data_IF_920072479928
#
_entry.id   IF_920072479928
#
_cell.length_a   1.000
_cell.length_b   1.000
_cell.length_c   1.000
_cell.angle_alpha   90.00
_cell.angle_beta   90.00
_cell.angle_gamma   90.00
#
_symmetry.space_group_name_H-M   'P 1'
#
loop_
_entity.id
_entity.type
_entity.pdbx_description
1 polymer ?
#
# COMPACT_ATOMS: atom_id res chain seq x y z
N UNK A 1 1.09 24.94 1.90
CA UNK A 1 0.39 23.32 2.18
C UNK A 1 -0.60 23.98 3.17
N UNK A 2 -1.10 24.90 4.06
CA UNK A 2 -2.76 24.97 4.90
C UNK A 2 -4.01 24.59 3.60
N UNK A 3 -3.60 25.44 2.35
CA UNK A 3 -4.93 25.36 1.57
C UNK A 3 -5.11 24.13 1.28
N UNK A 4 -4.04 22.81 0.51
CA UNK A 4 -4.18 21.71 0.59
C UNK A 4 -4.67 20.62 2.30
N UNK A 5 -3.65 21.24 3.20
CA UNK A 5 -4.77 20.70 4.17
C UNK A 5 -5.91 20.43 5.13
N UNK A 6 -6.25 21.80 4.54
CA UNK A 6 -8.23 22.03 4.75
C UNK A 6 -9.15 21.67 3.62
N UNK A 7 -8.42 21.00 2.37
CA UNK A 7 -9.33 20.84 0.91
C UNK A 7 -9.05 19.74 0.24
N UNK A 8 -8.24 18.90 0.78
CA UNK A 8 -7.86 17.63 -0.15
C UNK A 8 -7.30 16.57 1.21
N UNK A 9 -7.75 15.57 0.46
CA UNK A 9 -7.82 14.56 2.05
C UNK A 9 -6.46 13.41 1.74
N UNK A 10 -5.49 13.74 0.54
CA UNK A 10 -4.21 13.30 0.74
C UNK A 10 -3.60 13.67 1.74
N UNK A 11 -2.66 13.09 1.97
CA UNK A 11 -0.77 13.26 2.47
C UNK A 11 -0.20 13.55 1.50
N UNK A 12 0.96 14.79 1.71
CA UNK A 12 2.04 15.54 0.69
C UNK A 12 2.66 15.55 1.20
N UNK A 13 4.29 15.27 0.57
CA UNK A 13 5.33 15.37 0.54
C UNK A 13 5.78 15.96 -0.31
N UNK A 14 6.67 16.86 -0.07
CA UNK A 14 7.17 17.60 -0.88
C UNK A 14 9.32 17.06 -0.74
N UNK A 15 9.49 16.91 -2.13
CA UNK A 15 10.86 16.50 -1.97
C UNK A 15 11.42 17.59 -2.80
N UNK A 16 12.73 18.11 -2.70
CA UNK A 16 13.31 19.06 -3.75
C UNK A 16 14.85 18.77 -3.61
N UNK A 17 15.27 18.56 -4.49
CA UNK A 17 16.50 18.76 -5.20
C UNK A 17 18.10 19.40 -4.42
N UNK A 18 18.24 18.84 -3.92
CA UNK A 18 19.86 19.32 -3.50
C UNK A 18 20.42 19.91 -4.41
N UNK A 19 20.62 21.51 -4.32
CA UNK A 19 22.12 21.43 -5.81
C UNK A 19 23.30 21.47 -5.38
N UNK A 20 23.90 21.00 -4.34
CA UNK A 20 25.42 20.45 -4.36
C UNK A 20 25.63 18.93 -4.43
N UNK A 21 24.44 18.39 -3.92
CA UNK A 21 24.35 17.01 -3.82
C UNK A 21 24.16 15.94 -4.77
N UNK A 22 22.89 16.77 -5.45
CA UNK A 22 21.59 16.88 -6.35
C UNK A 22 21.01 15.11 -6.33
N UNK A 23 20.54 15.42 -4.75
CA UNK A 23 19.69 14.27 -4.46
C UNK A 23 18.71 14.92 -3.83
N UNK A 24 17.71 14.19 -3.59
CA UNK A 24 15.81 14.85 -3.48
C UNK A 24 15.89 14.40 -1.94
N UNK A 25 15.55 15.54 -1.15
CA UNK A 25 15.52 15.31 0.48
C UNK A 25 14.02 15.82 0.42
N UNK A 26 13.17 15.50 1.75
CA UNK A 26 11.87 15.68 2.49
C UNK A 26 11.99 16.80 3.13
N UNK A 27 11.68 18.17 2.45
CA UNK A 27 11.51 19.50 2.73
C UNK A 27 10.31 19.95 3.52
N UNK A 28 8.63 19.70 3.09
CA UNK A 28 8.01 20.32 3.62
C UNK A 28 6.41 18.53 3.48
N UNK A 29 6.12 18.72 4.55
CA UNK A 29 4.31 17.90 4.54
C UNK A 29 3.63 17.76 5.32
N UNK A 30 2.49 16.87 4.63
CA UNK A 30 1.15 17.07 5.61
C UNK A 30 1.15 16.01 5.50
N UNK A 31 1.47 15.00 6.93
CA UNK A 31 1.22 13.51 6.86
C UNK A 31 0.44 12.96 8.21
N UNK A 32 -0.99 12.46 7.76
CA UNK A 32 -1.82 11.93 8.83
C UNK A 32 -2.19 11.16 8.81
N UNK A 33 -2.11 10.32 7.92
CA UNK A 33 -2.26 9.13 7.24
C UNK A 33 -1.31 7.83 7.03
N UNK A 34 -0.05 8.29 8.34
CA UNK A 34 1.21 7.40 8.24
C UNK A 34 1.17 6.59 9.21
N UNK A 35 1.64 4.75 8.93
CA UNK A 35 2.01 3.74 10.29
C UNK A 35 3.43 3.82 10.07
N UNK A 36 3.91 3.77 11.38
CA UNK A 36 5.23 3.47 11.32
C UNK A 36 5.86 4.38 11.56
N UNK A 37 5.80 5.89 11.21
CA UNK A 37 6.46 7.19 11.05
C UNK A 37 5.76 8.28 10.69
N UNK A 38 6.64 9.45 11.15
CA UNK A 38 5.94 10.70 11.09
C UNK A 38 6.88 11.78 10.35
N UNK A 39 6.18 12.69 9.94
CA UNK A 39 6.51 13.71 9.30
C UNK A 39 7.85 14.28 9.96
N UNK A 40 8.13 14.16 11.38
CA UNK A 40 9.37 14.62 12.62
C UNK A 40 10.44 13.61 12.13
N UNK A 41 10.03 12.54 11.97
CA UNK A 41 10.95 11.56 11.81
C UNK A 41 11.65 11.43 10.14
N UNK A 42 10.99 11.78 9.52
CA UNK A 42 11.68 11.74 7.96
C UNK A 42 11.92 12.92 7.63
N UNK A 43 11.29 14.17 7.68
CA UNK A 43 11.69 15.72 7.81
C UNK A 43 13.49 16.01 7.53
N UNK A 44 14.30 16.32 6.30
CA UNK A 44 15.51 16.51 6.06
C UNK A 44 16.12 15.34 5.44
N UNK A 45 15.52 14.29 5.67
CA UNK A 45 16.18 13.08 4.86
C UNK A 45 16.33 12.88 3.60
N UNK A 46 17.36 11.91 2.82
CA UNK A 46 17.14 11.99 1.48
C UNK A 46 16.09 10.79 1.28
N UNK A 47 15.87 10.82 -0.15
CA UNK A 47 15.05 9.26 -0.68
C UNK A 47 15.91 8.14 0.29
N UNK A 48 17.37 7.64 -0.24
CA UNK A 48 17.79 6.75 0.48
C UNK A 48 17.62 6.45 2.37
N UNK A 49 17.74 7.48 3.02
CA UNK A 49 17.70 7.47 4.43
C UNK A 49 15.80 7.29 4.89
N UNK A 50 14.85 7.24 4.11
CA UNK A 50 13.82 7.84 3.87
C UNK A 50 13.50 5.89 3.99
N UNK A 51 14.15 5.88 2.93
CA UNK A 51 14.00 3.81 2.99
C UNK A 51 14.60 2.81 3.50
N UNK A 52 16.14 3.56 4.22
CA UNK A 52 16.46 2.42 5.03
C UNK A 52 15.58 1.22 5.39
N UNK A 53 14.62 1.15 6.24
CA UNK A 53 13.90 0.45 6.84
C UNK A 53 13.36 -0.74 5.86
N UNK A 54 13.28 -0.57 4.58
CA UNK A 54 12.64 -1.15 3.62
C UNK A 54 13.61 -2.10 3.22
N UNK A 55 13.24 -3.98 3.51
CA UNK A 55 14.03 -4.89 2.85
C UNK A 55 14.44 -4.92 1.42
N UNK A 56 15.99 -4.71 1.33
CA UNK A 56 16.48 -5.00 0.05
C UNK A 56 16.33 -3.53 -1.04
N UNK A 57 15.97 -2.67 -0.15
CA UNK A 57 16.14 -1.04 -0.68
C UNK A 57 17.15 -0.58 -1.55
N UNK A 58 18.54 -0.85 -0.23
CA UNK A 58 19.44 -0.15 -0.51
C UNK A 58 20.46 -1.15 -1.83
N UNK A 59 20.29 -2.28 -2.00
CA UNK A 59 20.80 -3.09 -3.03
C UNK A 59 20.23 -3.31 -4.38
N UNK A 60 18.82 -2.79 -3.93
CA UNK A 60 18.06 -3.31 -5.31
C UNK A 60 17.08 -2.25 -5.85
N UNK A 61 17.00 -1.12 -4.97
CA UNK A 61 16.06 -0.36 -5.63
C UNK A 61 16.50 1.08 -5.27
N UNK A 62 18.16 1.57 -4.67
CA UNK A 62 18.18 2.99 -4.42
C UNK A 62 18.90 3.78 -5.97
N UNK A 63 19.55 2.97 -6.42
CA UNK A 63 19.77 3.31 -7.90
C UNK A 63 18.67 3.49 -8.76
N UNK A 64 18.11 2.94 -9.24
CA UNK A 64 16.65 2.84 -9.63
C UNK A 64 15.86 3.95 -9.54
N UNK A 65 15.65 4.40 -8.36
CA UNK A 65 14.60 5.12 -7.65
C UNK A 65 15.34 6.57 -7.72
N UNK A 66 16.62 6.72 -7.35
CA UNK A 66 17.52 7.89 -7.77
C UNK A 66 17.32 8.45 -9.13
N UNK A 67 17.67 7.56 -10.03
CA UNK A 67 17.40 8.18 -11.37
C UNK A 67 16.26 8.40 -11.54
N UNK A 68 15.27 7.68 -11.21
CA UNK A 68 13.76 8.08 -11.56
C UNK A 68 13.63 9.16 -10.98
N UNK A 69 13.72 9.55 -10.00
CA UNK A 69 13.37 10.59 -9.38
C UNK A 69 14.35 12.19 -9.78
N UNK A 70 15.08 11.51 -10.42
CA UNK A 70 16.55 12.53 -10.98
C UNK A 70 15.61 12.48 -12.24
N UNK A 71 14.92 12.37 -13.44
CA UNK A 71 14.79 12.06 -14.36
C UNK A 71 13.02 12.02 -15.19
N UNK A 72 12.09 12.10 -13.48
CA UNK A 72 11.07 11.98 -13.70
C UNK A 72 10.38 13.20 -14.83
N UNK A 73 9.35 13.74 -16.01
CA UNK A 73 9.54 14.78 -16.28
C UNK A 73 7.86 15.46 -15.75
N UNK A 74 8.04 16.52 -16.37
CA UNK A 74 6.46 17.70 -15.49
C UNK A 74 5.02 17.35 -16.36
N UNK A 75 5.16 16.79 -17.04
CA UNK A 75 4.15 16.17 -18.10
C UNK A 75 3.60 14.97 -18.01
N UNK A 76 4.66 13.74 -17.22
CA UNK A 76 3.94 12.61 -17.04
C UNK A 76 4.57 11.89 -15.48
N UNK A 77 2.58 12.16 -14.74
CA UNK A 77 2.76 12.00 -13.40
C UNK A 77 2.86 10.55 -13.33
N UNK A 78 2.98 9.56 -12.32
CA UNK A 78 2.87 8.16 -12.07
C UNK A 78 1.72 8.18 -11.03
N UNK A 79 1.46 7.07 -10.76
CA UNK A 79 0.44 6.71 -10.12
C UNK A 79 0.65 5.04 -9.24
N UNK A 80 0.62 4.54 -8.40
CA UNK A 80 1.23 3.06 -7.49
C UNK A 80 0.40 2.55 -6.35
N UNK A 81 0.01 1.63 -6.01
CA UNK A 81 -0.80 1.44 -4.50
C UNK A 81 0.56 1.02 -3.97
N UNK A 82 1.09 1.11 -3.25
CA UNK A 82 1.54 0.21 -1.62
C UNK A 82 0.68 -0.28 -0.57
N UNK A 83 0.71 -1.33 -0.06
CA UNK A 83 -0.45 -2.16 0.05
C UNK A 83 -0.02 -3.30 1.87
N UNK A 84 -1.02 -3.30 2.21
CA UNK A 84 -0.97 -3.96 3.59
C UNK A 84 -2.59 -4.86 4.20
N UNK A 85 -2.51 -6.05 4.93
CA UNK A 85 -3.44 -6.33 5.51
C UNK A 85 -3.58 -5.52 7.24
N UNK A 86 -4.58 -5.33 7.30
CA UNK A 86 -5.23 -4.10 8.87
C UNK A 86 -6.15 -4.33 9.59
N UNK A 87 -6.17 -4.58 10.87
CA UNK A 87 -7.17 -4.43 11.75
C UNK A 87 -7.64 -2.73 11.62
N UNK A 88 -9.22 -2.84 11.56
CA UNK A 88 -9.96 -1.89 11.65
C UNK A 88 -9.68 -1.04 10.20
N UNK A 89 -9.44 0.14 10.39
CA UNK A 89 -9.06 1.31 9.39
C UNK A 89 -8.11 2.36 10.13
N UNK A 90 -7.12 2.13 10.52
CA UNK A 90 -5.73 2.70 11.16
C UNK A 90 -5.59 3.62 10.18
N UNK A 91 -5.68 5.41 10.77
CA UNK A 91 -5.12 6.35 9.53
C UNK A 91 -3.71 6.13 10.06
N UNK A 92 -3.56 7.01 11.61
CA UNK A 92 -2.32 7.41 12.49
C UNK A 92 -1.88 6.49 12.80
N UNK A 93 -0.41 6.06 13.08
CA UNK A 93 0.07 5.19 14.21
C UNK A 93 1.67 5.92 13.73
N UNK A 94 1.45 7.02 14.53
CA UNK A 94 3.40 7.65 14.76
C UNK A 94 3.90 6.38 15.64
N UNK A 95 5.72 6.51 15.60
CA UNK A 95 6.53 5.94 16.25
C UNK A 95 6.28 5.80 17.97
N UNK A 96 5.96 4.98 18.29
CA UNK A 96 5.41 5.37 20.39
C UNK A 96 4.24 4.91 20.37
N UNK A 97 3.33 4.99 19.45
CA UNK A 97 1.72 5.07 19.58
C UNK A 97 1.40 3.25 20.22
N UNK A 98 0.46 3.14 21.22
CA UNK A 98 0.47 2.08 21.72
C UNK A 98 -0.12 0.96 20.89
N UNK A 99 -0.91 1.62 19.58
CA UNK A 99 -1.63 0.22 18.78
C UNK A 99 -0.33 -0.20 17.99
N UNK A 100 0.72 0.57 17.67
CA UNK A 100 2.27 -0.69 17.20
C UNK A 100 2.31 -1.76 17.77
N UNK A 101 1.72 -1.83 19.55
CA UNK A 101 2.10 -3.38 20.01
C UNK A 101 1.07 -4.56 19.43
N UNK A 102 -0.44 -3.69 18.57
CA UNK A 102 -1.44 -4.38 18.13
C UNK A 102 -1.37 -5.05 17.18
N UNK A 103 0.08 -4.52 15.95
CA UNK A 103 0.36 -5.50 15.15
C UNK A 103 2.00 -6.32 15.09
N UNK A 104 1.93 -6.48 16.70
CA UNK A 104 2.75 -7.94 16.74
C UNK A 104 2.16 -9.02 17.96
N UNK A 105 1.11 -8.89 17.80
CA UNK A 105 0.44 -10.01 18.56
C UNK A 105 -1.02 -10.40 17.38
N UNK A 106 -1.48 -11.65 17.48
CA UNK A 106 -2.68 -11.90 17.65
C UNK A 106 -3.81 -11.78 18.23
N UNK A 107 -4.48 -11.40 18.25
CA UNK A 107 -5.99 -10.94 18.89
C UNK A 107 -6.80 -12.63 18.74
N UNK A 108 -7.17 -13.54 19.62
CA UNK A 108 -7.92 -14.69 19.56
C UNK A 108 -9.14 -14.30 18.96
N UNK A 109 -9.53 -12.92 19.54
CA UNK A 109 -10.68 -12.50 19.33
C UNK A 109 -11.34 -11.47 17.81
N UNK A 110 -9.62 -11.54 17.27
CA UNK A 110 -10.37 -10.81 15.55
C UNK A 110 -11.15 -11.72 14.73
N UNK A 111 -11.79 -10.85 14.02
CA UNK A 111 -13.08 -11.78 13.23
C UNK A 111 -12.67 -11.03 11.72
N UNK A 112 -12.80 -11.79 10.75
CA UNK A 112 -12.66 -11.29 9.68
C UNK A 112 -13.34 -10.05 9.33
N UNK A 113 -14.68 -9.55 9.60
CA UNK A 113 -15.05 -8.04 8.91
C UNK A 113 -14.06 -7.09 9.79
N UNK A 114 -13.49 -7.50 10.66
CA UNK A 114 -12.39 -5.99 10.82
C UNK A 114 -11.15 -6.39 10.16
N UNK A 115 -11.06 -7.12 9.47
CA UNK A 115 -9.46 -6.91 8.48
C UNK A 115 -10.01 -6.54 7.64
N UNK A 116 -8.80 -5.31 6.83
CA UNK A 116 -9.37 -4.51 6.20
C UNK A 116 -7.87 -4.30 5.02
N UNK A 117 -7.74 -4.79 3.37
CA UNK A 117 -6.63 -4.42 2.91
C UNK A 117 -6.82 -2.89 3.03
N UNK A 118 -5.80 -2.36 3.39
CA UNK A 118 -5.25 -0.80 2.99
C UNK A 118 -4.10 -0.33 1.82
N UNK A 119 -4.98 0.11 1.08
CA UNK A 119 -3.78 0.58 -0.10
C UNK A 119 -3.91 2.30 0.54
N UNK A 120 -2.33 2.54 0.29
CA UNK A 120 -1.95 3.98 0.18
C UNK A 120 -1.61 4.11 -1.05
N UNK A 121 -2.98 4.62 -1.49
CA UNK A 121 -3.12 5.38 -3.34
C UNK A 121 -2.18 6.42 -3.51
N UNK A 122 -0.58 6.22 -4.40
CA UNK A 122 0.21 6.89 -4.25
C UNK A 122 0.34 7.91 -5.34
N UNK A 123 0.71 8.67 -5.72
CA UNK A 123 1.03 9.87 -7.07
C UNK A 123 1.71 10.27 -6.82
N UNK A 124 2.84 10.73 -8.12
CA UNK A 124 4.53 11.20 -8.07
C UNK A 124 4.34 12.59 -9.02
N UNK A 125 4.35 13.71 -9.11
CA UNK A 125 4.47 14.80 -10.01
C UNK A 125 5.41 15.70 -9.39
N UNK A 126 6.37 15.96 -10.46
CA UNK A 126 7.50 17.00 -10.72
C UNK A 126 6.61 18.43 -10.62
N UNK A 127 7.15 19.21 -9.62
CA UNK A 127 6.30 20.48 -9.78
C UNK A 127 6.90 21.54 -11.18
N UNK A 128 6.35 21.84 -12.39
CA UNK A 128 7.33 22.65 -13.09
C UNK A 128 7.65 24.07 -13.26
N UNK A 129 7.61 24.69 -12.30
CA UNK A 129 7.99 25.30 -11.98
C UNK A 129 9.27 26.10 -10.99
N UNK A 130 9.11 25.34 -9.96
CA UNK A 130 10.03 24.60 -8.27
C UNK A 130 10.93 23.55 -9.16
N UNK A 131 10.33 22.28 -9.89
CA UNK A 131 11.08 21.47 -9.91
C UNK A 131 11.18 20.03 -8.97
N UNK A 132 10.47 20.84 -7.79
CA UNK A 132 9.92 19.95 -6.26
C UNK A 132 9.08 18.94 -6.74
N UNK A 133 9.66 17.68 -6.45
CA UNK A 133 8.68 16.31 -6.47
C UNK A 133 7.26 16.59 -5.05
N UNK A 134 6.25 15.88 -5.62
CA UNK A 134 5.16 16.31 -4.94
C UNK A 134 4.92 14.86 -4.76
N UNK A 135 4.85 14.36 -3.67
CA UNK A 135 4.47 12.69 -3.41
C UNK A 135 3.04 12.90 -2.18
N UNK A 136 2.22 12.23 -2.88
CA UNK A 136 0.93 12.37 -2.26
C UNK A 136 0.55 11.01 -2.15
N UNK A 137 -0.19 10.77 -1.27
CA UNK A 137 -1.04 9.54 -1.00
C UNK A 137 -2.82 9.44 -0.31
N UNK A 138 -2.71 8.61 -0.40
CA UNK A 138 -4.21 8.23 0.03
C UNK A 138 -4.41 6.96 0.88
N UNK A 139 -4.90 7.06 2.17
CA UNK A 139 -5.03 5.63 2.36
C UNK A 139 -6.55 5.42 2.36
N UNK A 140 -6.96 4.19 1.50
CA UNK A 140 -8.16 3.84 1.32
C UNK A 140 -8.12 2.25 2.21
N UNK A 141 -9.61 1.71 2.56
CA UNK A 141 -9.66 0.55 3.23
C UNK A 141 -10.68 -0.16 2.49
N UNK A 142 -10.66 -1.47 1.95
CA UNK A 142 -11.78 -2.35 1.81
C UNK A 142 -11.48 -3.81 2.26
N UNK A 143 -12.76 -3.77 2.89
CA UNK A 143 -12.89 -4.97 3.74
C UNK A 143 -12.36 -6.17 3.01
N UNK A 144 -12.06 -7.01 4.18
CA UNK A 144 -11.27 -8.60 3.24
C UNK A 144 -12.32 -9.22 3.13
N UNK A 145 -13.46 -9.53 3.87
CA UNK A 145 -14.64 -10.05 2.70
C UNK A 145 -14.99 -10.22 1.52
N UNK A 146 -14.74 -8.60 1.25
CA UNK A 146 -15.74 -7.92 -0.24
C UNK A 146 -14.32 -9.35 -1.13
N UNK A 147 -13.52 -9.79 -0.72
CA UNK A 147 -12.79 -10.54 -1.79
C UNK A 147 -13.23 -12.17 -2.11
N UNK A 148 -14.10 -12.08 -1.38
CA UNK A 148 -15.00 -13.58 -1.61
C UNK A 148 -15.61 -13.76 -2.87
N UNK A 149 -15.86 -12.89 -3.64
CA UNK A 149 -17.12 -12.35 -4.61
C UNK A 149 -16.14 -12.17 -6.17
N UNK A 150 -14.26 -11.81 -5.43
CA UNK A 150 -13.50 -11.56 -6.43
C UNK A 150 -12.90 -12.33 -7.22
N UNK A 151 -13.33 -12.81 -8.24
CA UNK A 151 -12.36 -14.23 -9.07
C UNK A 151 -10.96 -13.88 -8.70
N UNK A 152 -10.58 -14.98 -8.57
CA UNK A 152 -8.77 -15.47 -7.95
C UNK A 152 -8.14 -14.14 -7.15
N UNK A 153 -8.92 -13.46 -6.78
CA UNK A 153 -8.12 -12.55 -5.55
C UNK A 153 -8.07 -13.58 -4.43
N UNK A 154 -9.04 -14.13 -4.14
CA UNK A 154 -8.49 -14.83 -2.39
C UNK A 154 -7.69 -15.82 -2.83
N UNK A 155 -7.21 -16.34 -3.96
CA UNK A 155 -6.11 -17.24 -3.94
C UNK A 155 -4.48 -16.72 -3.79
N UNK A 156 -4.84 -15.33 -4.65
CA UNK A 156 -3.68 -14.73 -4.82
C UNK A 156 -3.47 -14.25 -3.63
N UNK A 157 -4.01 -13.92 -2.70
CA UNK A 157 -3.66 -13.05 -1.77
C UNK A 157 -3.47 -13.98 -0.84
N UNK A 158 -3.99 -15.03 -0.66
CA UNK A 158 -3.75 -16.34 0.12
C UNK A 158 -1.97 -16.97 -0.10
N UNK A 159 -1.80 -17.28 -1.41
CA UNK A 159 -0.58 -16.84 -1.62
C UNK A 159 0.72 -16.44 -1.47
N UNK A 160 0.33 -15.16 -1.34
CA UNK A 160 0.98 -13.90 -0.91
C UNK A 160 1.69 -13.94 0.40
N UNK A 161 0.67 -13.99 0.95
CA UNK A 161 0.68 -13.92 2.56
C UNK A 161 1.03 -15.49 2.89
N UNK A 162 1.21 -16.46 2.31
CA UNK A 162 2.18 -17.59 2.44
C UNK A 162 3.48 -17.99 1.79
N UNK A 163 3.86 -17.64 0.97
CA UNK A 163 4.96 -17.68 -0.28
C UNK A 163 5.54 -16.29 -0.47
N UNK A 164 5.13 -15.26 0.52
CA UNK A 164 6.01 -13.64 0.29
C UNK A 164 6.90 -13.90 0.77
N UNK A 165 7.93 -12.54 0.24
CA UNK A 165 9.70 -13.10 1.05
C UNK A 165 9.36 -12.50 2.43
N UNK A 166 10.00 -13.41 3.35
CA UNK A 166 9.92 -13.21 4.91
C UNK A 166 9.95 -11.80 5.65
N UNK A 167 11.37 -11.35 5.60
CA UNK A 167 11.67 -9.99 5.35
C UNK A 167 10.84 -8.58 4.68
N UNK A 168 9.69 -9.00 3.81
CA UNK A 168 9.09 -8.34 3.44
C UNK A 168 7.37 -8.99 4.04
N UNK A 169 6.91 -9.68 4.68
CA UNK A 169 5.93 -9.66 5.26
C UNK A 169 6.24 -9.45 6.61
N UNK A 170 7.15 -9.53 7.49
CA UNK A 170 7.47 -8.83 8.84
C UNK A 170 7.40 -6.94 8.80
N UNK A 171 8.15 -6.72 7.56
CA UNK A 171 8.30 -5.13 7.44
C UNK A 171 6.74 -4.56 6.96
N UNK A 172 5.79 -5.59 6.49
CA UNK A 172 4.35 -5.11 6.66
C UNK A 172 3.78 -5.37 7.99
N UNK A 173 4.43 -6.27 8.65
CA UNK A 173 3.74 -6.62 9.90
C UNK A 173 2.90 -7.61 9.40
N UNK A 174 2.42 -7.87 8.45
CA UNK A 174 0.81 -9.11 7.96
C UNK A 174 0.37 -10.34 8.96
N UNK A 175 1.64 -10.53 9.80
CA UNK A 175 1.21 -11.53 10.69
C UNK A 175 0.40 -11.29 11.96
N UNK A 176 -0.05 -10.32 12.23
CA UNK A 176 -1.11 -9.86 12.80
C UNK A 176 -2.49 -10.08 13.05
N UNK A 177 -2.67 -9.97 11.36
CA UNK A 177 -3.72 -10.75 10.62
C UNK A 177 -3.72 -11.88 10.11
N UNK A 178 -2.89 -12.79 9.51
CA UNK A 178 -2.64 -13.88 9.03
C UNK A 178 -3.32 -15.04 9.75
N UNK A 179 -3.70 -15.28 11.17
CA UNK A 179 -4.18 -16.43 11.80
C UNK A 179 -5.62 -16.27 11.15
N UNK A 180 -6.54 -15.30 11.21
CA UNK A 180 -7.84 -15.03 10.36
C UNK A 180 -7.74 -15.35 8.85
N UNK A 181 -7.18 -13.97 8.32
CA UNK A 181 -7.36 -13.56 6.86
C UNK A 181 -6.89 -15.32 5.74
N UNK A 182 -5.71 -15.63 6.33
CA UNK A 182 -4.96 -16.71 5.54
C UNK A 182 -5.90 -17.71 5.17
N UNK A 183 -6.57 -18.77 6.58
CA UNK A 183 -7.80 -19.82 6.42
C UNK A 183 -9.04 -19.33 5.75
N UNK A 184 -9.36 -18.08 6.34
CA UNK A 184 -10.81 -17.16 5.79
C UNK A 184 -10.53 -17.48 3.88
N UNK A 185 -9.63 -16.58 3.24
CA UNK A 185 -9.06 -16.66 2.19
C UNK A 185 -8.73 -18.02 0.98
N UNK A 186 -7.84 -19.35 1.88
CA UNK A 186 -8.42 -20.38 1.22
C UNK A 186 -9.36 -21.11 1.14
N UNK A 187 -10.59 -21.09 2.26
CA UNK A 187 -11.70 -21.33 2.00
C UNK A 187 -12.64 -20.60 0.58
N UNK A 188 -12.32 -19.61 0.76
CA UNK A 188 -12.81 -18.89 -0.46
C UNK A 188 -12.62 -18.89 -1.70
N UNK A 189 -11.30 -19.35 -1.78
CA UNK A 189 -10.59 -20.00 -3.28
C UNK A 189 -11.10 -20.82 -3.42
N UNK A 190 -11.07 -22.19 -2.45
CA UNK A 190 -11.80 -22.92 -2.85
C UNK A 190 -13.25 -23.36 -3.26
N UNK A 191 -14.05 -22.06 -2.71
CA UNK A 191 -15.75 -22.18 -3.30
C UNK A 191 -15.27 -21.72 -4.28
N UNK A 192 -14.74 -20.62 -4.40
CA UNK A 192 -14.39 -19.95 -5.80
C UNK A 192 -14.43 -21.16 -7.39
N UNK A 193 -13.60 -22.08 -7.00
CA UNK A 193 -13.22 -23.12 -8.06
C UNK A 193 -14.63 -24.17 -7.68
N UNK A 194 -14.95 -24.63 -6.86
CA UNK A 194 -16.59 -25.43 -6.45
C UNK A 194 -17.77 -25.23 -7.40
N UNK A 195 -17.48 -23.50 -7.20
CA UNK A 195 -18.42 -22.47 -7.91
C UNK A 195 -17.96 -22.77 -9.47
N UNK A 196 -17.14 -22.97 -9.68
CA UNK A 196 -16.67 -22.73 -11.21
C UNK A 196 -16.62 -21.67 -11.91
N UNK A 197 -16.17 -20.63 -10.88
CA UNK A 197 -15.89 -19.42 -11.06
C UNK A 197 -14.62 -18.95 -11.38
N UNK A 198 -13.50 -20.00 -10.82
CA UNK A 198 -12.06 -20.38 -11.18
C UNK A 198 -11.79 -21.72 -11.92
N UNK A 199 -11.10 -21.88 -12.42
CA UNK A 199 -10.36 -23.02 -13.20
C UNK A 199 -9.94 -23.71 -12.28
N UNK A 200 -10.20 -25.20 -12.30
CA UNK A 200 -9.21 -26.03 -11.29
C UNK A 200 -8.12 -25.89 -11.82
N UNK A 201 -6.78 -25.80 -10.87
CA UNK A 201 -5.72 -25.84 -11.14
C UNK A 201 -4.75 -24.16 -11.59
N UNK A 202 -5.76 -23.67 -11.71
CA UNK A 202 -5.44 -21.73 -12.02
C UNK A 202 -4.89 -21.38 -10.86
N UNK A 203 -3.36 -21.35 -11.39
CA UNK A 203 -1.79 -20.94 -10.98
C UNK A 203 -2.35 -19.14 -10.07
N UNK A 204 -2.26 -19.17 -9.16
CA UNK A 204 -2.34 -17.57 -8.54
C UNK A 204 -1.24 -16.94 -8.51
N UNK A 205 0.22 -17.54 -9.45
CA UNK A 205 1.30 -17.01 -9.78
C UNK A 205 0.62 -16.13 -11.38
N UNK A 206 -0.34 -16.32 -12.11
CA UNK A 206 -0.25 -15.30 -13.38
C UNK A 206 -0.83 -14.12 -13.65
N UNK A 207 -0.66 -12.62 -13.76
CA UNK A 207 -0.73 -12.12 -13.74
C UNK A 207 -2.55 -12.17 -14.53
N UNK A 208 -3.63 -11.67 -13.96
CA UNK A 208 -5.06 -11.79 -14.63
C UNK A 208 -4.92 -11.05 -15.84
N UNK A 209 -5.47 -11.72 -17.04
CA UNK A 209 -6.00 -10.76 -18.01
C UNK A 209 -5.91 -9.52 -18.11
N UNK A 210 -6.89 -8.97 -17.05
CA UNK A 210 -7.63 -7.40 -16.51
C UNK A 210 -6.58 -7.01 -15.91
N UNK A 211 -5.03 -7.09 -15.63
CA UNK A 211 -4.77 -6.50 -14.97
C UNK A 211 -4.52 -4.92 -15.00
N UNK A 212 -4.61 -4.32 -13.82
CA UNK A 212 -4.25 -5.12 -12.45
C UNK A 212 -6.24 -5.59 -12.01
N UNK A 213 -6.98 -5.54 -12.66
CA UNK A 213 -8.50 -5.90 -12.54
C UNK A 213 -8.96 -7.18 -12.38
N UNK A 214 -9.84 -7.51 -11.33
CA UNK A 214 -10.14 -9.19 -11.11
C UNK A 214 -11.45 -8.78 -12.46
N UNK A 215 -11.75 -10.20 -12.97
CA UNK A 215 -12.62 -10.26 -13.73
C UNK A 215 -14.72 -9.59 -13.27
N UNK A 216 -14.86 -8.83 -13.73
CA UNK A 216 -16.31 -8.10 -13.69
C UNK A 216 -15.96 -7.24 -12.32
N UNK A 217 -14.73 -6.68 -11.86
CA UNK A 217 -14.58 -5.25 -11.44
C UNK A 217 -15.49 -4.39 -11.56
N UNK A 218 -15.66 -3.92 -12.92
CA UNK A 218 -16.49 -3.03 -13.57
C UNK A 218 -18.42 -2.59 -12.76
N UNK A 219 -18.37 -4.65 -12.73
CA UNK A 219 -20.17 -4.91 -12.45
C UNK A 219 -20.23 -4.44 -11.29
N UNK A 220 -19.01 -4.87 -10.40
CA UNK A 220 -19.38 -4.79 -8.57
C UNK A 220 -19.15 -3.10 -8.14
N UNK A 221 -18.07 -2.56 -8.76
CA UNK A 221 -17.94 -1.60 -8.41
C UNK A 221 -19.18 -0.08 -9.19
N UNK A 222 -20.04 -0.81 -10.29
CA UNK A 222 -21.07 0.21 -10.22
C UNK A 222 -22.13 -0.34 -9.44
N UNK A 223 -22.62 -1.48 -9.07
CA UNK A 223 -23.20 -1.88 -8.19
C UNK A 223 -22.95 -0.86 -6.39
N UNK A 224 -21.46 -0.63 -6.25
CA UNK A 224 -21.18 -0.04 -5.01
C UNK A 224 -21.67 1.42 -5.42
N UNK A 225 -21.75 2.15 -6.45
CA UNK A 225 -21.67 3.70 -6.86
C UNK A 225 -23.22 3.69 -6.30
N UNK A 226 -24.06 2.64 -6.01
CA UNK A 226 -25.50 2.97 -6.03
C UNK A 226 -26.59 2.96 -7.59
N UNK A 227 -25.46 3.16 -8.73
CA UNK A 227 -26.27 3.30 -9.51
C UNK A 227 -27.07 2.46 -10.53
#
# INVERSE_FOLDING_TARGET
>A
MLVLLHNIPEDFALMIRDPYTGLYTFRAGIILSALGWSLGTKLGLTLSEIHNPVPDYEDKLRFSMDRFFAKLPTDKPIQRGSWGLEVDKPLFVPPGDPREAERIVQDPNLTIDRIHLRVDWQTLRRLPLSGAVAFNFKALFTPLEEFRDEPGVPALVSKILRDGKESIMEYKAAWHTQHVALPSLEVWAKEQIEMGIVEEGWEAAATLDEAPFFEGWRQKWSRQQGF
#
